data_IF_006830442885
#
_entry.id   IF_006830442885
#
_cell.length_a   1.000
_cell.length_b   1.000
_cell.length_c   1.000
_cell.angle_alpha   90.00
_cell.angle_beta   90.00
_cell.angle_gamma   90.00
#
_symmetry.space_group_name_H-M   'P 1'
#
loop_
_entity.id
_entity.type
_entity.pdbx_description
1 polymer ?
#
# COMPACT_ATOMS: atom_id res chain seq x y z
N UNK A 1 -12.21 32.60 7.63
CA UNK A 1 -12.92 31.31 8.06
C UNK A 1 -11.68 30.82 8.17
N UNK A 2 -11.71 30.51 9.93
CA UNK A 2 -10.76 29.17 10.03
C UNK A 2 -11.35 28.00 10.30
N UNK A 3 -11.30 26.80 9.38
CA UNK A 3 -11.91 25.62 9.02
C UNK A 3 -11.54 24.66 10.58
N UNK A 4 -10.30 24.84 11.17
CA UNK A 4 -10.38 24.21 12.76
C UNK A 4 -9.92 22.62 12.03
N UNK A 5 -10.25 22.10 10.79
CA UNK A 5 -9.98 20.32 10.57
C UNK A 5 -8.75 19.94 10.96
N UNK A 6 -8.71 18.94 11.72
CA UNK A 6 -6.96 18.30 12.02
C UNK A 6 -6.82 17.90 10.72
N UNK A 7 -7.07 17.08 9.79
CA UNK A 7 -6.75 16.59 8.32
C UNK A 7 -7.82 16.42 7.61
N UNK A 8 -7.63 16.07 6.55
CA UNK A 8 -8.71 15.50 5.35
C UNK A 8 -8.88 14.38 4.61
N UNK A 9 -9.31 13.76 4.24
CA UNK A 9 -9.15 12.87 3.18
C UNK A 9 -8.32 12.86 2.56
N UNK A 10 -7.64 11.82 2.15
CA UNK A 10 -5.99 12.08 1.34
C UNK A 10 -6.51 11.86 -0.42
N UNK A 11 -7.65 12.33 -0.53
CA UNK A 11 -7.86 12.23 -2.42
C UNK A 11 -6.67 12.35 -3.39
N UNK A 12 -6.16 13.14 -3.28
CA UNK A 12 -4.38 13.27 -3.68
C UNK A 12 -3.73 12.12 -4.04
N UNK A 13 -3.73 11.65 -2.46
CA UNK A 13 -2.71 10.16 -3.05
C UNK A 13 -3.14 8.90 -2.86
N UNK A 14 -4.96 9.49 -2.99
CA UNK A 14 -5.34 7.71 -3.73
C UNK A 14 -5.61 8.00 -4.84
N UNK A 15 -5.63 8.96 -5.54
CA UNK A 15 -5.57 9.35 -6.98
C UNK A 15 -4.25 9.16 -7.26
N UNK A 16 -2.92 9.41 -6.98
CA UNK A 16 -1.72 9.47 -7.14
C UNK A 16 -1.39 7.99 -7.05
N UNK A 17 -1.53 6.86 -5.98
CA UNK A 17 -1.48 5.31 -6.07
C UNK A 17 -2.29 4.92 -7.25
N UNK A 18 -3.73 4.71 -7.03
CA UNK A 18 -4.11 4.68 -8.39
C UNK A 18 -3.65 4.73 -10.05
N UNK A 19 -3.26 5.79 -9.97
CA UNK A 19 -2.26 6.43 -11.75
C UNK A 19 -1.18 5.27 -11.18
N UNK A 20 -0.15 5.07 -10.11
CA UNK A 20 0.90 3.91 -10.33
C UNK A 20 1.04 3.02 -10.79
N UNK A 21 -0.56 2.79 -10.42
CA UNK A 21 -0.51 1.18 -10.37
C UNK A 21 -1.36 0.99 -11.87
N UNK A 22 -1.96 2.36 -12.87
CA UNK A 22 -2.84 1.69 -13.90
C UNK A 22 -2.35 1.97 -15.06
N UNK A 23 -1.46 3.15 -14.85
CA UNK A 23 -0.71 3.66 -16.02
C UNK A 23 0.97 3.68 -15.97
N UNK A 24 1.63 3.79 -16.99
CA UNK A 24 2.83 3.76 -17.58
C UNK A 24 3.76 5.20 -16.44
N UNK A 25 4.88 4.70 -16.72
CA UNK A 25 5.54 5.64 -15.62
C UNK A 25 6.22 6.81 -16.80
N UNK A 26 5.51 7.87 -16.61
CA UNK A 26 5.76 9.08 -17.39
C UNK A 26 6.16 10.13 -16.50
N UNK A 27 6.81 11.10 -16.80
CA UNK A 27 7.05 12.44 -15.89
C UNK A 27 6.23 12.65 -14.62
N UNK A 28 5.19 13.00 -15.19
CA UNK A 28 3.70 13.33 -14.33
C UNK A 28 3.24 12.11 -13.96
N UNK A 29 3.04 10.94 -14.96
CA UNK A 29 2.04 9.87 -14.61
C UNK A 29 2.87 9.05 -13.89
N UNK A 30 1.61 7.93 -13.90
CA UNK A 30 2.28 6.12 -13.14
C UNK A 30 2.91 6.68 -11.75
N UNK A 31 3.90 5.86 -11.25
CA UNK A 31 4.79 5.91 -10.05
C UNK A 31 5.32 7.47 -9.55
N UNK A 32 5.92 8.35 -10.99
CA UNK A 32 6.19 9.43 -10.74
C UNK A 32 5.05 10.46 -9.76
N UNK A 33 4.24 10.34 -10.23
CA UNK A 33 2.69 10.91 -9.58
C UNK A 33 2.60 10.51 -7.91
N UNK A 34 2.97 9.61 -7.97
CA UNK A 34 3.06 9.48 -5.86
C UNK A 34 4.67 9.85 -5.50
N UNK A 35 5.04 9.83 -6.41
CA UNK A 35 6.18 10.69 -5.83
C UNK A 35 6.25 12.19 -5.67
N UNK A 36 5.62 12.81 -6.59
CA UNK A 36 5.23 14.52 -6.83
C UNK A 36 4.64 14.52 -5.67
N UNK A 37 3.74 13.78 -5.45
CA UNK A 37 2.37 14.21 -4.84
C UNK A 37 2.98 14.09 -3.25
N UNK A 38 3.61 13.33 -2.96
CA UNK A 38 4.12 13.23 -1.21
C UNK A 38 5.35 14.42 -1.24
N UNK A 39 5.80 15.00 -2.17
CA UNK A 39 6.53 16.15 -2.42
C UNK A 39 6.01 17.17 -2.13
N UNK A 40 4.57 17.13 -2.31
CA UNK A 40 3.74 18.74 -1.88
C UNK A 40 3.10 18.41 -0.44
N UNK A 41 3.66 17.71 0.32
CA UNK A 41 3.24 17.30 2.04
C UNK A 41 3.48 18.31 2.68
N UNK A 42 4.10 19.10 2.64
CA UNK A 42 4.72 20.91 2.73
C UNK A 42 3.41 21.68 2.56
N UNK A 43 2.69 21.34 1.75
CA UNK A 43 0.92 22.16 1.53
C UNK A 43 0.09 22.03 2.72
N UNK A 44 0.55 21.03 3.95
CA UNK A 44 -0.48 20.29 4.90
C UNK A 44 0.43 21.10 6.20
N UNK A 45 -0.35 21.77 7.22
CA UNK A 45 0.33 21.39 8.68
C UNK A 45 0.95 20.23 9.19
N UNK A 46 -0.22 19.20 9.04
CA UNK A 46 0.47 17.94 9.68
C UNK A 46 -0.39 17.20 8.55
N UNK A 47 0.58 16.60 7.65
CA UNK A 47 -0.45 15.37 6.64
C UNK A 47 0.17 13.99 7.19
N UNK A 48 0.19 13.71 8.54
CA UNK A 48 0.37 12.46 9.25
C UNK A 48 -0.87 12.23 9.45
N UNK A 49 -2.37 13.55 9.87
CA UNK A 49 -3.71 13.59 10.57
C UNK A 49 -4.47 13.45 8.92
N UNK A 50 -4.26 13.03 7.78
CA UNK A 50 -4.88 12.48 6.78
C UNK A 50 -5.32 11.31 6.77
N UNK A 51 -6.25 11.22 6.60
CA UNK A 51 -7.13 9.82 6.00
C UNK A 51 -6.53 8.93 4.71
N UNK A 52 -5.92 8.41 4.57
CA UNK A 52 -5.21 7.79 3.28
C UNK A 52 -6.73 6.50 2.96
N UNK A 53 -7.08 6.19 2.10
CA UNK A 53 -8.10 4.87 1.26
C UNK A 53 -7.59 5.02 0.27
N UNK A 54 -7.82 4.00 -0.61
CA UNK A 54 -7.54 3.54 -1.73
C UNK A 54 -8.83 4.00 -2.63
N UNK A 55 -10.08 3.33 -2.02
CA UNK A 55 -11.65 3.54 -2.28
C UNK A 55 -12.62 3.83 -1.09
N UNK A 56 -13.34 3.85 -1.48
CA UNK A 56 -14.75 4.11 -0.61
C UNK A 56 -16.30 3.50 -1.40
N UNK A 57 -17.11 3.90 -0.28
CA UNK A 57 -18.54 3.85 -0.80
C UNK A 57 -18.94 4.62 -2.20
N UNK A 58 -18.40 5.75 -2.11
CA UNK A 58 -18.75 6.38 -3.58
C UNK A 58 -17.65 6.60 -4.94
N UNK A 59 -16.43 5.51 -4.34
CA UNK A 59 -15.70 5.16 -5.25
C UNK A 59 -15.93 3.52 -6.16
N UNK A 60 -14.98 3.70 -7.12
CA UNK A 60 -15.17 2.14 -8.06
C UNK A 60 -14.50 1.17 -7.21
N UNK A 61 -14.95 0.02 -7.08
CA UNK A 61 -13.89 -0.77 -6.04
C UNK A 61 -12.64 -0.88 -6.30
N UNK A 62 -11.69 -0.73 -5.25
CA UNK A 62 -9.89 -0.78 -5.92
C UNK A 62 -9.75 -1.77 -6.67
N UNK A 63 -9.78 -2.91 -6.35
CA UNK A 63 -9.57 -4.33 -7.11
C UNK A 63 -10.14 -3.93 -8.66
N UNK A 64 -11.19 -3.52 -8.63
CA UNK A 64 -11.51 -3.37 -10.12
C UNK A 64 -11.21 -2.01 -10.82
N UNK A 65 -10.48 -1.48 -10.25
CA UNK A 65 -9.20 -0.42 -10.62
C UNK A 65 -8.25 -0.68 -11.36
N UNK A 66 -7.76 -1.74 -10.50
CA UNK A 66 -6.43 -2.04 -10.94
C UNK A 66 -6.42 -3.64 -11.97
N UNK A 67 -7.91 -3.52 -12.77
CA UNK A 67 -7.79 -4.43 -13.14
C UNK A 67 -7.68 -6.12 -12.54
N UNK A 68 -8.36 -6.21 -11.52
CA UNK A 68 -8.89 -7.38 -10.84
C UNK A 68 -7.12 -8.44 -10.90
N UNK A 69 -6.11 -7.69 -10.64
CA UNK A 69 -4.79 -7.94 -10.69
C UNK A 69 -4.74 -8.11 -9.12
N UNK A 70 -4.34 -9.39 -8.78
CA UNK A 70 -4.40 -9.29 -7.06
C UNK A 70 -2.55 -8.80 -7.14
N UNK A 71 -1.62 -8.94 -7.69
CA UNK A 71 -0.62 -8.46 -7.39
C UNK A 71 -0.93 -6.82 -7.14
N UNK A 72 -1.03 -6.15 -8.46
CA UNK A 72 -1.42 -4.61 -8.29
C UNK A 72 -2.32 -4.25 -7.00
N UNK A 73 -3.22 -5.42 -6.65
CA UNK A 73 -4.09 -5.52 -5.22
C UNK A 73 -3.00 -5.05 -4.20
N UNK A 74 -2.30 -6.15 -4.10
CA UNK A 74 -1.49 -6.58 -2.98
C UNK A 74 -0.04 -4.95 -3.41
N UNK A 75 0.57 -4.60 -4.22
CA UNK A 75 1.16 -3.53 -4.03
C UNK A 75 0.24 -2.30 -3.43
N UNK A 76 -0.97 -1.97 -3.93
CA UNK A 76 -2.01 -0.71 -3.54
C UNK A 76 -1.99 -0.80 -2.07
N UNK A 77 -2.39 -2.52 -1.31
CA UNK A 77 -2.34 -2.75 0.28
C UNK A 77 -1.32 -2.10 0.75
N UNK A 78 -0.19 -2.63 0.40
CA UNK A 78 1.23 -2.38 0.67
C UNK A 78 1.69 -1.27 1.27
N UNK A 79 1.17 -0.07 0.07
CA UNK A 79 1.35 1.34 0.18
C UNK A 79 0.43 2.07 0.93
N UNK A 80 -1.05 1.82 1.24
CA UNK A 80 -1.91 2.29 2.40
C UNK A 80 -1.28 1.50 3.42
N UNK A 81 -0.94 0.43 3.97
CA UNK A 81 -0.46 0.14 5.33
C UNK A 81 0.76 0.40 5.78
N UNK A 82 1.46 1.33 4.69
CA UNK A 82 3.03 1.44 5.35
C UNK A 82 2.90 3.14 4.81
N UNK A 83 2.69 3.47 4.41
CA UNK A 83 3.09 4.87 3.93
C UNK A 83 2.34 5.51 5.07
N UNK A 84 2.74 6.94 5.40
CA UNK A 84 2.41 8.32 6.72
C UNK A 84 0.71 8.52 6.29
N UNK A 85 0.45 8.69 8.29
CA UNK A 85 -1.13 8.88 7.92
C UNK A 85 -2.45 8.06 8.21
N UNK A 86 -3.20 8.20 8.14
CA UNK A 86 -4.28 7.10 9.01
C UNK A 86 -4.80 6.19 7.87
N UNK A 87 -4.83 5.03 7.93
CA UNK A 87 -5.02 4.33 6.64
C UNK A 87 -6.19 3.79 7.30
N UNK A 88 -7.46 3.78 5.92
CA UNK A 88 -9.02 3.17 6.67
C UNK A 88 -8.62 2.37 4.54
N UNK A 89 -9.45 1.22 5.48
CA UNK A 89 -9.95 0.18 4.54
C UNK A 89 -11.23 -0.15 4.31
N UNK A 90 -11.63 -0.02 2.83
CA UNK A 90 -12.98 -0.43 2.73
C UNK A 90 -14.09 -2.02 3.00
N UNK A 91 -15.37 -2.26 3.71
CA UNK A 91 -15.10 -3.16 3.79
C UNK A 91 -15.18 -4.30 2.76
N UNK A 92 -14.72 -5.19 2.54
CA UNK A 92 -15.12 -6.55 1.42
C UNK A 92 -13.53 -6.35 0.89
N UNK A 93 -12.68 -5.14 0.77
CA UNK A 93 -11.60 -5.24 -0.24
C UNK A 93 -10.63 -6.86 0.31
N UNK A 94 -10.86 -6.44 1.67
CA UNK A 94 -9.97 -7.84 2.16
C UNK A 94 -10.23 -9.34 1.60
N UNK A 95 -11.33 -9.18 0.80
CA UNK A 95 -12.11 -10.31 0.09
C UNK A 95 -12.10 -9.77 -1.30
N UNK A 96 -11.68 -9.33 -1.97
CA UNK A 96 -11.45 -8.78 -3.36
C UNK A 96 -12.46 -8.46 -3.72
N UNK A 97 -13.50 -7.86 -2.75
CA UNK A 97 -14.83 -7.39 -3.38
C UNK A 97 -14.67 -6.19 -4.94
N UNK A 98 -15.39 -6.52 -5.73
CA UNK A 98 -15.38 -5.61 -6.95
C UNK A 98 -16.70 -5.25 -6.95
N UNK A 99 -16.31 -4.23 -8.49
CA UNK A 99 -17.65 -3.64 -9.05
C UNK A 99 -17.05 -2.03 -9.89
N UNK A 100 -17.90 -1.76 -10.60
CA UNK A 100 -17.56 -0.22 -11.10
C UNK A 100 -19.07 0.02 -10.43
N UNK A 101 -19.24 1.65 -10.01
CA UNK A 101 -20.06 2.23 -9.98
C UNK A 101 -20.73 2.30 -10.95
N UNK A 102 -21.48 1.55 -11.31
CA UNK A 102 -22.08 1.30 -12.73
C UNK A 102 -23.17 0.51 -12.46
N UNK A 103 -24.60 0.91 -12.91
CA UNK A 103 -25.28 1.95 -13.04
C UNK A 103 -25.49 2.50 -12.25
N UNK A 104 -25.08 2.67 -11.00
CA UNK A 104 -25.36 3.17 -9.59
C UNK A 104 -24.15 3.16 -8.48
N UNK A 105 -24.49 3.55 -7.44
CA UNK A 105 -23.35 3.73 -6.25
C UNK A 105 -23.61 1.94 -5.45
N UNK A 106 -25.19 1.71 -5.72
CA UNK A 106 -25.26 0.35 -5.03
C UNK A 106 -24.37 -0.55 -5.19
N UNK A 107 -23.72 -0.59 -6.85
CA UNK A 107 -22.75 -1.83 -7.07
C UNK A 107 -21.46 -1.40 -5.99
N UNK A 108 -21.12 -0.85 -5.80
CA UNK A 108 -19.97 -0.81 -4.51
C UNK A 108 -20.21 -1.08 -3.45
N UNK A 109 -21.46 -0.93 -2.92
CA UNK A 109 -22.00 -1.15 -1.47
C UNK A 109 -23.15 -2.28 -1.22
N UNK A 110 -22.43 -3.50 -2.11
CA UNK A 110 -23.31 -4.87 -1.94
C UNK A 110 -22.99 -5.36 -0.14
N UNK A 111 -23.91 -6.43 -0.22
CA UNK A 111 -23.98 -6.61 1.27
C UNK A 111 -22.66 -7.60 1.32
N UNK A 112 -21.97 -7.83 2.29
CA UNK A 112 -20.65 -9.04 2.33
C UNK A 112 -20.78 -9.86 2.52
N UNK A 113 -20.43 -10.97 2.06
CA UNK A 113 -20.65 -12.39 1.58
C UNK A 113 -20.52 -13.39 3.36
N UNK A 114 -21.57 -13.36 3.72
CA UNK A 114 -22.13 -13.75 5.03
C UNK A 114 -22.63 -13.07 6.29
N UNK A 115 -22.72 -12.35 5.65
CA UNK A 115 -23.43 -10.96 6.91
C UNK A 115 -24.62 -11.23 7.38
N UNK A 116 -25.37 -12.14 6.31
CA UNK A 116 -26.64 -12.15 6.44
C UNK A 116 -27.10 -13.92 6.46
N UNK A 117 -28.19 -14.17 8.01
CA UNK A 117 -28.92 -15.43 7.91
C UNK A 117 -29.10 -15.91 6.82
N UNK A 118 -28.79 -16.93 6.50
CA UNK A 118 -29.25 -18.12 5.17
C UNK A 118 -28.11 -17.42 4.18
N UNK A 119 -27.03 -16.19 4.22
CA UNK A 119 -26.24 -16.41 3.23
C UNK A 119 -25.39 -17.81 2.58
N UNK A 120 -25.27 -18.07 1.76
CA UNK A 120 -25.11 -19.39 0.52
C UNK A 120 -23.15 -19.51 1.03
N UNK A 121 -22.56 -18.52 1.14
CA UNK A 121 -21.06 -18.24 1.37
C UNK A 121 -21.33 -17.61 2.24
N UNK A 122 -20.21 -18.32 3.58
CA UNK A 122 -19.69 -17.19 4.79
C UNK A 122 -18.10 -16.86 4.71
N UNK A 123 -17.93 -15.55 3.91
CA UNK A 123 -16.78 -15.19 3.80
C UNK A 123 -16.16 -14.77 4.93
N UNK A 124 -16.64 -14.49 6.32
CA UNK A 124 -16.19 -14.64 7.68
C UNK A 124 -15.37 -15.59 7.91
N UNK A 125 -15.20 -16.86 7.64
CA UNK A 125 -14.74 -17.95 7.27
C UNK A 125 -13.60 -18.16 5.85
N UNK A 126 -12.17 -18.60 6.54
CA UNK A 126 -11.38 -18.83 5.31
C UNK A 126 -11.51 -19.87 4.69
N UNK A 127 -12.39 -21.18 5.12
CA UNK A 127 -12.95 -21.74 3.89
C UNK A 127 -14.05 -21.43 3.37
N UNK A 128 -15.04 -20.39 3.48
CA UNK A 128 -15.70 -19.80 2.39
C UNK A 128 -15.11 -18.44 1.73
N UNK A 129 -13.63 -18.32 1.90
CA UNK A 129 -13.06 -17.42 0.75
C UNK A 129 -12.78 -18.46 -0.45
N UNK A 130 -12.25 -17.91 -1.38
CA UNK A 130 -11.33 -18.08 -2.66
C UNK A 130 -9.66 -18.10 -2.00
N UNK A 131 -8.90 -19.18 -3.16
CA UNK A 131 -7.33 -19.44 -2.69
C UNK A 131 -7.32 -17.68 -3.13
N UNK A 132 -7.28 -16.45 -3.93
CA UNK A 132 -6.98 -15.22 -4.23
C UNK A 132 -7.52 -14.80 -3.10
N UNK A 133 -8.91 -14.78 -2.56
CA UNK A 133 -9.43 -14.22 -1.64
C UNK A 133 -8.59 -14.57 -0.06
N UNK A 134 -7.94 -15.73 0.03
CA UNK A 134 -7.62 -16.17 1.33
C UNK A 134 -6.14 -15.64 1.52
N UNK A 135 -5.56 -15.75 -0.03
CA UNK A 135 -4.34 -14.15 0.18
C UNK A 135 -4.11 -13.14 0.19
N UNK A 136 -4.70 -12.31 -0.53
CA UNK A 136 -5.74 -10.71 0.15
C UNK A 136 -5.75 -10.66 1.17
N UNK A 137 -6.36 -11.51 2.21
CA UNK A 137 -7.09 -11.44 3.37
C UNK A 137 -6.01 -11.57 4.49
N UNK A 138 -4.95 -12.63 4.31
CA UNK A 138 -4.19 -12.94 5.10
C UNK A 138 -2.66 -11.69 4.98
N UNK A 139 -2.27 -11.29 3.54
CA UNK A 139 -2.04 -10.07 2.89
C UNK A 139 -1.57 -8.83 3.85
N UNK A 140 -3.21 -8.27 3.84
CA UNK A 140 -3.58 -7.08 4.52
C UNK A 140 -3.56 -7.57 6.36
N UNK A 141 -4.10 -8.79 6.44
CA UNK A 141 -3.66 -8.99 8.35
C UNK A 141 -2.51 -9.42 8.62
N UNK A 142 -1.67 -9.45 7.47
CA UNK A 142 -0.40 -9.86 8.20
C UNK A 142 0.66 -8.39 8.41
N UNK A 143 0.45 -7.12 7.09
CA UNK A 143 0.53 -6.09 7.39
C UNK A 143 -0.08 -5.04 8.33
N UNK A 144 -1.30 -5.27 8.38
CA UNK A 144 -2.51 -4.23 9.47
C UNK A 144 -1.43 -4.99 11.13
N UNK A 145 -1.31 -6.18 10.90
CA UNK A 145 -1.02 -6.20 12.57
C UNK A 145 0.14 -6.06 12.74
N UNK A 146 1.33 -5.88 11.41
CA UNK A 146 2.67 -5.26 11.96
C UNK A 146 2.84 -3.81 12.07
N UNK A 147 1.35 -3.26 11.37
CA UNK A 147 1.28 -1.94 11.45
C UNK A 147 0.89 -1.17 12.95
N UNK A 148 0.42 -2.42 13.51
CA UNK A 148 -0.13 -1.91 15.14
C UNK A 148 1.27 -1.87 15.95
N UNK A 149 1.97 -2.39 15.59
CA UNK A 149 3.14 -2.71 16.81
C UNK A 149 4.51 -2.16 16.02
N UNK A 150 4.54 -1.08 14.80
CA UNK A 150 5.85 -0.74 13.61
C UNK A 150 5.60 0.80 14.87
N UNK A 151 6.51 1.24 15.38
CA UNK A 151 6.87 2.34 15.68
C UNK A 151 6.94 3.31 14.43
N UNK A 152 8.24 2.66 13.76
CA UNK A 152 8.14 3.46 12.27
C UNK A 152 7.34 4.04 11.70
N UNK A 153 6.45 2.27 11.08
CA UNK A 153 4.72 3.24 10.12
C UNK A 153 4.10 4.26 11.02
N UNK A 154 3.77 3.59 12.52
CA UNK A 154 3.12 4.26 12.83
C UNK A 154 2.62 5.80 13.51
N UNK A 155 4.26 6.11 13.70
CA UNK A 155 4.82 7.17 13.69
C UNK A 155 6.18 8.30 13.09
N UNK A 156 7.02 6.98 13.10
CA UNK A 156 8.06 7.49 12.33
C UNK A 156 7.96 8.65 10.60
N UNK A 157 9.23 9.08 10.69
CA UNK A 157 8.98 9.94 9.31
C UNK A 157 9.45 9.50 8.13
N UNK A 158 8.96 9.66 7.36
CA UNK A 158 8.92 9.34 5.47
C UNK A 158 10.05 9.93 5.28
N UNK A 159 11.05 9.24 4.24
CA UNK A 159 12.50 9.65 2.93
C UNK A 159 11.65 8.61 2.15
N UNK A 160 11.62 9.31 1.08
CA UNK A 160 11.26 8.56 -0.37
C UNK A 160 12.41 9.45 -1.48
N UNK A 161 12.37 8.30 -2.36
CA UNK A 161 13.60 8.02 -3.27
C UNK A 161 13.16 8.13 -4.67
N UNK A 162 13.43 9.32 -5.49
CA UNK A 162 13.33 9.43 -6.82
C UNK A 162 13.07 8.15 -7.50
N UNK A 163 12.23 7.76 -8.14
CA UNK A 163 11.50 6.53 -8.80
C UNK A 163 12.76 6.06 -9.94
N UNK A 164 13.33 5.02 -9.80
CA UNK A 164 14.33 4.85 -11.22
C UNK A 164 14.09 3.28 -11.52
N UNK A 165 13.93 3.06 -12.84
CA UNK A 165 14.05 1.92 -13.40
C UNK A 165 12.80 1.26 -13.23
N UNK A 166 11.45 1.76 -12.62
CA UNK A 166 10.00 1.61 -12.45
C UNK A 166 9.78 1.07 -11.21
N UNK A 167 11.15 1.51 -10.54
CA UNK A 167 11.11 1.07 -8.89
C UNK A 167 10.98 2.48 -7.97
N UNK A 168 9.98 2.33 -7.13
CA UNK A 168 9.43 3.54 -6.30
C UNK A 168 10.23 3.18 -5.01
N UNK A 169 11.05 3.34 -4.06
CA UNK A 169 11.57 3.14 -3.05
C UNK A 169 11.30 4.24 -1.73
N UNK A 170 10.93 4.24 -0.49
CA UNK A 170 10.85 4.74 0.09
C UNK A 170 10.90 4.34 2.07
N UNK A 171 11.23 4.95 2.63
CA UNK A 171 11.28 4.19 4.26
C UNK A 171 10.24 5.03 5.17
N UNK A 172 10.00 4.27 6.31
CA UNK A 172 9.51 4.70 7.38
C UNK A 172 10.68 4.53 8.43
N UNK A 173 10.71 5.81 9.23
CA UNK A 173 11.71 5.38 10.99
C UNK A 173 11.80 6.29 12.16
N UNK A 174 12.24 6.19 12.65
CA UNK A 174 12.78 6.81 13.65
C UNK A 174 13.44 6.10 14.43
N UNK A 175 14.25 6.39 15.69
CA UNK A 175 15.53 5.48 16.49
C UNK A 175 15.36 4.65 16.78
N UNK A 176 14.44 4.25 16.86
CA UNK A 176 14.09 2.50 16.85
C UNK A 176 14.09 1.54 15.56
N UNK A 177 13.34 1.60 14.71
CA UNK A 177 12.99 0.93 13.55
C UNK A 177 12.71 1.79 12.67
N UNK A 178 13.23 1.08 11.20
CA UNK A 178 13.62 1.56 9.81
C UNK A 178 12.89 0.33 9.37
N UNK A 179 11.94 0.92 8.16
CA UNK A 179 11.25 0.20 6.95
C UNK A 179 11.44 0.46 6.20
N UNK A 180 11.76 -0.50 5.50
CA UNK A 180 11.94 -0.23 3.76
C UNK A 180 10.85 -0.53 2.73
N UNK A 181 10.15 0.04 2.26
CA UNK A 181 9.54 -0.02 1.38
C UNK A 181 9.73 0.00 -0.40
N UNK A 182 9.65 -0.59 -1.28
CA UNK A 182 10.17 -1.04 -2.39
C UNK A 182 8.66 -1.76 -3.41
N UNK A 183 9.09 -0.66 -4.40
CA UNK A 183 7.47 -1.08 -5.37
C UNK A 183 7.93 -1.26 -6.85
N UNK A 184 8.12 -2.36 -7.62
CA UNK A 184 8.03 -2.42 -8.99
C UNK A 184 7.04 -2.37 -9.78
N UNK A 185 6.86 -1.18 -10.41
CA UNK A 185 5.52 -0.76 -11.41
C UNK A 185 6.43 -1.31 -12.31
N UNK A 186 7.41 -2.21 -13.02
CA UNK A 186 7.33 -2.02 -14.46
C UNK A 186 6.91 -3.77 -14.72
N UNK A 187 7.31 -4.36 -15.76
CA UNK A 187 6.53 -5.50 -16.21
C UNK A 187 8.06 -6.45 -16.29
N UNK A 188 9.06 -6.24 -15.93
CA UNK A 188 10.34 -7.29 -15.94
C UNK A 188 10.69 -7.37 -14.41
N UNK A 189 11.48 -8.54 -13.93
CA UNK A 189 11.99 -8.01 -12.67
C UNK A 189 13.09 -7.67 -12.27
N UNK A 190 13.19 -6.94 -11.13
CA UNK A 190 14.25 -5.92 -10.91
C UNK A 190 15.00 -6.14 -9.73
N UNK A 191 15.94 -6.38 -9.96
CA UNK A 191 17.52 -6.23 -8.56
C UNK A 191 17.65 -4.91 -8.53
N UNK A 192 17.36 -4.68 -7.16
CA UNK A 192 17.79 -3.24 -6.56
C UNK A 192 18.74 -3.06 -6.07
N UNK A 193 19.89 -2.29 -5.95
CA UNK A 193 20.99 -1.42 -5.58
C UNK A 193 20.57 -0.81 -4.34
N UNK A 194 21.10 -1.39 -3.53
CA UNK A 194 20.83 -0.59 -1.82
C UNK A 194 21.97 0.60 -2.01
N UNK A 195 23.04 0.34 -2.04
CA UNK A 195 23.43 1.57 -1.80
C UNK A 195 23.28 2.83 -2.28
N UNK A 196 22.59 3.05 -3.10
CA UNK A 196 21.59 4.08 -3.76
C UNK A 196 21.05 5.11 -2.22
N UNK A 197 20.59 4.24 -1.24
CA UNK A 197 19.62 4.26 -0.29
C UNK A 197 20.26 4.41 1.11
N UNK A 198 21.83 4.32 1.14
CA UNK A 198 22.98 4.43 2.15
C UNK A 198 22.78 5.34 3.27
N UNK A 199 21.85 6.50 3.07
CA UNK A 199 21.69 7.65 3.94
C UNK A 199 20.33 6.71 4.95
N UNK A 200 19.81 5.60 4.78
CA UNK A 200 19.20 5.28 5.56
C UNK A 200 19.84 3.28 5.70
N UNK A 201 20.34 2.98 5.03
CA UNK A 201 20.37 1.78 5.23
C UNK A 201 22.23 1.61 5.50
N UNK A 202 22.87 2.61 5.92
CA UNK A 202 23.99 2.72 6.48
C UNK A 202 23.97 2.04 8.07
N UNK A 203 24.98 0.98 8.66
CA UNK A 203 24.79 0.34 9.30
C UNK A 203 24.23 -1.11 10.01
N UNK A 204 22.94 -1.05 8.64
CA UNK A 204 22.20 -2.80 8.23
C UNK A 204 23.09 -3.21 7.58
N UNK A 205 22.98 -4.62 8.29
CA UNK A 205 23.37 -6.22 6.80
C UNK A 205 22.45 -6.80 6.26
N UNK A 206 21.37 -6.53 6.93
CA UNK A 206 20.27 -7.44 6.43
C UNK A 206 18.55 -7.03 6.23
N UNK A 207 17.47 -7.27 5.64
CA UNK A 207 16.07 -6.94 5.19
C UNK A 207 15.66 -7.91 6.17
N UNK A 208 14.52 -7.73 7.03
CA UNK A 208 13.53 -8.87 7.18
C UNK A 208 12.03 -8.53 6.37
N UNK A 209 12.11 -9.54 5.15
CA UNK A 209 10.92 -9.31 4.33
C UNK A 209 9.78 -9.86 5.47
N UNK A 210 8.77 -8.71 5.46
CA UNK A 210 7.53 -8.29 6.93
C UNK A 210 6.22 -9.94 6.01
N UNK A 211 5.95 -10.23 4.63
CA UNK A 211 5.24 -10.88 4.31
C UNK A 211 5.65 -12.56 4.64
N UNK A 212 6.47 -12.97 4.09
CA UNK A 212 7.47 -14.02 4.34
C UNK A 212 8.31 -14.48 5.51
N UNK A 213 8.62 -13.51 6.59
CA UNK A 213 9.12 -13.58 7.90
C UNK A 213 11.20 -13.67 7.02
N UNK A 214 11.55 -13.97 5.97
CA UNK A 214 12.58 -14.47 5.38
C UNK A 214 13.40 -13.45 5.79
N UNK A 215 15.16 -13.51 6.51
CA UNK A 215 15.97 -12.04 6.08
C UNK A 215 16.72 -12.59 4.96
N UNK A 216 16.66 -11.63 4.31
CA UNK A 216 17.98 -11.71 3.48
C UNK A 216 18.95 -10.58 3.42
N UNK A 217 20.47 -10.69 2.92
CA UNK A 217 21.58 -9.88 2.46
C UNK A 217 20.62 -8.41 1.76
N UNK A 218 21.17 -7.19 2.11
CA UNK A 218 20.35 -6.05 1.97
C UNK A 218 20.73 -6.02 0.15
N UNK A 219 21.79 -6.58 -0.46
CA UNK A 219 22.29 -6.73 -1.84
C UNK A 219 21.81 -7.79 -2.94
N UNK A 220 20.87 -8.48 -1.53
CA UNK A 220 19.90 -10.11 -2.94
C UNK A 220 18.46 -9.57 -2.73
N UNK A 221 18.46 -8.21 -2.99
CA UNK A 221 16.51 -7.76 -3.27
C UNK A 221 16.47 -7.81 -4.19
N UNK A 222 15.80 -8.55 -4.58
CA UNK A 222 14.83 -8.33 -6.17
C UNK A 222 13.81 -8.45 -6.28
N UNK A 223 12.66 -7.79 -6.99
CA UNK A 223 11.57 -7.71 -6.90
C UNK A 223 10.71 -8.26 -8.56
N UNK A 224 9.92 -9.08 -8.55
CA UNK A 224 8.97 -9.51 -9.45
C UNK A 224 7.85 -8.26 -9.82
N UNK A 225 7.75 -8.04 -11.28
CA UNK A 225 6.51 -7.60 -11.96
C UNK A 225 5.50 -7.18 -10.78
N UNK A 226 4.76 -5.86 -10.40
CA UNK A 226 4.51 -5.18 -9.40
C UNK A 226 4.30 -5.49 -8.18
N UNK A 227 5.17 -6.23 -7.66
CA UNK A 227 5.63 -6.61 -6.57
C UNK A 227 5.60 -5.26 -5.86
N UNK A 228 5.74 -5.19 -4.34
CA UNK A 228 5.78 -4.35 -3.43
C UNK A 228 6.37 -5.45 -2.26
N UNK A 229 7.84 -5.15 -2.29
CA UNK A 229 8.36 -5.64 -0.81
C UNK A 229 8.55 -4.84 0.10
N UNK A 230 7.76 -5.45 1.36
CA UNK A 230 7.75 -4.18 2.80
C UNK A 230 8.95 -4.97 3.72
N UNK A 231 10.13 -4.66 4.20
CA UNK A 231 11.07 -5.07 5.04
C UNK A 231 11.79 -4.37 5.72
N UNK A 232 11.84 -5.09 7.07
CA UNK A 232 12.56 -4.33 8.36
C UNK A 232 14.15 -4.33 8.55
N UNK A 233 14.67 -3.71 8.80
CA UNK A 233 15.84 -3.69 8.35
C UNK A 233 17.18 -4.07 9.76
N UNK A 234 17.58 -4.92 9.41
CA UNK A 234 18.56 -5.40 11.13
C UNK A 234 20.14 -5.45 10.85
N UNK A 235 20.35 -4.63 11.81
CA UNK A 235 21.62 -4.50 11.71
C UNK A 235 22.48 -6.41 12.28
#
# INVERSE_FOLDING_TARGET
FNHNAMGALDFPLCEAIHNSLTRPAEWTGGINALYLTLAEDFLYKDPMKNCLFLDNHDMNRFFSVVGEDLQKFKAGMALLLTMRGIPQLYYGDEILMKNFKNPTDQEVRLDFPGGWAGDPVNKFQASGRTKEENEAFEYIKTLANYRKKSTAIGKGKLMQYIPQNAVYTYFRYDDQQTVMVMMNTGNETRKVNTQRFNERTDGFTSVKNIITGQVLPLDQIELKPWETFVGELVK
#
